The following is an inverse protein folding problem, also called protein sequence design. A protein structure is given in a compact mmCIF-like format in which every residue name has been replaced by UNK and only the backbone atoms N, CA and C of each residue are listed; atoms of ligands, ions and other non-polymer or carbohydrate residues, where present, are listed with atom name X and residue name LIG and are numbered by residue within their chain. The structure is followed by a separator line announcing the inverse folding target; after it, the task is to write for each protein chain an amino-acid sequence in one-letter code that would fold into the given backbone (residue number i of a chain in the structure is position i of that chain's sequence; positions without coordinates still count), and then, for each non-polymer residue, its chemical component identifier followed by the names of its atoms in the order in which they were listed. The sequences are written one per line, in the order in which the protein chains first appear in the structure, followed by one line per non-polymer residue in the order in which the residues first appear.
data_IF_509252251346
#
_entry.id   IF_509252251346
#
_cell.length_a   1.000
_cell.length_b   1.000
_cell.length_c   1.000
_cell.angle_alpha   90.00
_cell.angle_beta   90.00
_cell.angle_gamma   90.00
#
_symmetry.space_group_name_H-M   'P 1'
#
loop_
_entity.id
_entity.type
_entity.pdbx_description
1 polymer ?
#
# COMPACT_ATOMS: atom_id res chain seq x y z
N UNK A 1 -9.97 -25.30 -17.70
CA UNK A 1 -9.18 -24.54 -18.50
C UNK A 1 -10.29 -23.13 -19.02
N UNK A 2 -10.41 -22.39 -18.23
CA UNK A 2 -11.32 -20.88 -18.57
C UNK A 2 -11.48 -20.10 -19.71
N UNK A 3 -12.32 -19.81 -19.83
CA UNK A 3 -13.23 -19.00 -21.21
C UNK A 3 -12.19 -17.60 -20.93
N UNK A 4 -12.53 -16.43 -21.95
CA UNK A 4 -11.69 -15.55 -21.42
C UNK A 4 -13.06 -14.39 -21.13
N UNK A 5 -13.45 -13.79 -20.05
CA UNK A 5 -13.90 -13.37 -19.30
C UNK A 5 -14.34 -11.61 -18.83
N UNK A 6 -15.01 -11.36 -18.81
CA UNK A 6 -14.90 -9.30 -18.32
C UNK A 6 -15.32 -9.52 -16.74
N UNK A 7 -14.33 -9.36 -15.85
CA UNK A 7 -14.34 -10.12 -14.64
C UNK A 7 -14.02 -9.03 -13.37
N UNK A 8 -14.86 -8.18 -12.50
CA UNK A 8 -14.48 -7.41 -11.64
C UNK A 8 -13.46 -8.08 -10.55
N UNK A 9 -12.36 -7.59 -10.23
CA UNK A 9 -11.27 -8.38 -9.63
C UNK A 9 -11.17 -7.01 -8.20
N UNK A 10 -11.01 -7.61 -6.71
CA UNK A 10 -10.46 -6.68 -6.00
C UNK A 10 -10.08 -7.80 -4.82
N UNK A 11 -9.05 -7.08 -4.07
CA UNK A 11 -8.64 -7.88 -2.74
C UNK A 11 -9.39 -7.83 -1.41
N UNK A 12 -9.35 -8.37 -0.86
CA UNK A 12 -9.99 -8.15 1.06
C UNK A 12 -8.52 -9.04 1.46
N UNK A 13 -8.50 -7.97 3.08
CA UNK A 13 -6.80 -8.07 3.40
C UNK A 13 -7.11 -6.68 4.03
N UNK A 14 -6.25 -7.55 5.73
CA UNK A 14 -6.26 -6.33 6.50
C UNK A 14 -4.66 -6.66 6.61
N UNK A 15 -4.24 -4.67 6.68
CA UNK A 15 -3.08 -4.24 7.00
C UNK A 15 -2.67 -4.00 8.34
N UNK A 16 -1.67 -4.08 9.08
CA UNK A 16 -1.37 -3.13 10.00
C UNK A 16 0.45 -2.71 9.43
N UNK A 17 0.29 -1.26 9.74
CA UNK A 17 1.65 -0.97 9.68
C UNK A 17 1.87 -0.11 11.50
N UNK A 18 3.03 -0.71 11.61
CA UNK A 18 3.52 -0.59 12.76
C UNK A 18 4.97 0.63 12.04
N UNK A 19 5.01 1.96 12.65
CA UNK A 19 6.12 2.72 12.41
C UNK A 19 6.91 3.31 14.06
N UNK A 20 7.86 3.27 14.34
CA UNK A 20 8.32 4.18 15.41
C UNK A 20 8.84 5.20 14.90
N UNK A 21 8.33 6.28 15.13
CA UNK A 21 8.85 7.54 14.04
C UNK A 21 8.45 8.86 15.53
N UNK A 22 9.04 9.61 15.43
CA UNK A 22 8.28 10.36 16.64
C UNK A 22 6.94 11.12 15.86
N UNK A 23 5.88 10.73 16.85
CA UNK A 23 4.77 11.33 17.15
C UNK A 23 5.08 12.99 17.25
N UNK A 24 3.74 13.66 17.20
CA UNK A 24 3.43 14.83 17.18
C UNK A 24 3.70 15.36 18.76
N UNK A 25 2.83 13.94 19.72
CA UNK A 25 3.45 14.01 21.15
C UNK A 25 4.86 14.00 21.39
N UNK A 26 5.72 13.06 20.77
CA UNK A 26 7.30 12.91 21.03
C UNK A 26 8.29 14.45 20.72
N UNK A 27 7.55 15.15 19.83
CA UNK A 27 8.39 16.46 19.87
C UNK A 27 7.45 17.73 20.49
N UNK A 28 5.99 17.39 21.28
CA UNK A 28 5.53 18.58 21.97
C UNK A 28 5.26 18.20 23.31
N UNK A 29 5.81 18.85 24.17
CA UNK A 29 5.16 18.72 25.48
C UNK A 29 3.60 19.66 25.99
N UNK A 30 2.90 19.08 26.49
CA UNK A 30 2.19 20.24 27.00
C UNK A 30 2.08 21.98 27.17
N UNK A 31 3.47 21.99 27.72
CA UNK A 31 4.11 23.22 28.12
C UNK A 31 4.89 24.26 26.99
N UNK A 32 5.49 23.67 26.04
CA UNK A 32 5.93 23.67 25.07
C UNK A 32 5.40 25.09 23.88
N UNK A 33 5.81 25.84 23.68
CA UNK A 33 5.20 26.90 22.66
C UNK A 33 6.06 26.52 21.03
N UNK A 34 5.55 26.86 20.44
CA UNK A 34 6.14 26.45 18.54
C UNK A 34 7.54 26.76 18.56
N UNK A 35 8.10 27.96 19.22
CA UNK A 35 8.96 28.51 18.96
C UNK A 35 10.10 27.45 19.84
N UNK A 36 9.57 26.85 20.67
CA UNK A 36 10.35 26.29 21.27
C UNK A 36 11.02 24.72 20.66
N UNK A 37 10.49 24.49 19.86
CA UNK A 37 10.47 23.16 19.03
C UNK A 37 10.59 23.54 17.22
N UNK A 38 10.46 24.63 16.93
CA UNK A 38 10.68 25.38 15.89
C UNK A 38 11.60 26.56 15.47
N UNK A 39 12.94 26.29 15.13
CA UNK A 39 13.36 27.60 14.41
C UNK A 39 13.15 27.92 13.15
N UNK A 40 12.94 29.47 13.08
CA UNK A 40 13.08 30.04 11.72
C UNK A 40 13.85 29.46 10.25
N UNK A 41 13.04 28.78 9.63
CA UNK A 41 13.69 28.20 8.59
C UNK A 41 13.89 27.01 8.32
N UNK A 42 13.56 25.94 9.53
CA UNK A 42 13.16 24.26 9.75
C UNK A 42 11.78 24.10 9.07
N UNK A 43 12.04 23.31 7.92
CA UNK A 43 11.06 22.22 7.60
C UNK A 43 10.28 21.30 8.71
N UNK A 44 9.17 20.94 8.29
CA UNK A 44 8.77 19.78 9.07
C UNK A 44 9.10 18.49 8.98
N UNK A 45 9.84 18.45 7.73
CA UNK A 45 10.64 17.33 7.29
C UNK A 45 12.10 17.15 7.84
N UNK A 46 12.73 17.88 8.36
CA UNK A 46 13.44 18.17 9.06
C UNK A 46 13.50 18.05 10.68
N UNK A 47 12.43 18.16 11.33
CA UNK A 47 11.65 17.99 12.82
C UNK A 47 11.49 16.33 12.93
N UNK A 48 9.95 15.99 11.99
CA UNK A 48 10.10 15.05 11.97
C UNK A 48 10.59 14.35 11.35
N UNK A 49 11.47 13.64 11.96
CA UNK A 49 12.21 12.36 11.48
C UNK A 49 11.78 11.74 9.88
N UNK A 50 12.48 11.52 8.90
CA UNK A 50 11.07 11.15 7.51
C UNK A 50 11.75 9.35 7.80
N UNK A 51 11.21 8.72 9.06
CA UNK A 51 10.43 7.68 9.46
C UNK A 51 9.66 7.28 8.33
N UNK A 52 10.37 7.01 6.82
CA UNK A 52 8.99 6.09 5.68
C UNK A 52 8.18 5.09 6.51
N UNK A 53 7.06 5.47 6.27
CA UNK A 53 6.22 4.45 6.52
C UNK A 53 6.28 3.36 5.77
N UNK A 54 6.31 1.82 6.19
CA UNK A 54 6.99 0.87 4.89
C UNK A 54 5.64 0.70 3.95
N UNK A 55 6.11 0.41 2.51
CA UNK A 55 5.43 0.53 1.67
C UNK A 55 4.36 -1.02 1.02
N UNK A 56 3.13 -1.00 0.80
CA UNK A 56 2.72 -1.61 0.42
C UNK A 56 2.51 -1.24 -0.99
N UNK A 57 2.17 -1.91 -1.85
CA UNK A 57 1.85 -2.07 -3.67
C UNK A 57 1.04 -3.23 -3.72
N UNK A 58 0.25 -3.28 -4.48
CA UNK A 58 -0.71 -4.79 -4.88
C UNK A 58 -0.98 -4.33 -6.51
N UNK A 59 -0.68 -5.09 -7.26
CA UNK A 59 -0.60 -5.08 -8.62
C UNK A 59 -1.88 -6.63 -9.07
N UNK A 60 -2.76 -6.35 -10.35
CA UNK A 60 -3.23 -7.21 -10.98
C UNK A 60 -2.83 -7.51 -12.04
N UNK A 61 -1.93 -8.48 -12.18
CA UNK A 61 -1.30 -9.55 -13.87
C UNK A 61 -2.50 -10.01 -14.34
N UNK A 62 -3.04 -9.96 -15.77
CA UNK A 62 -4.03 -10.44 -16.51
C UNK A 62 -2.75 -10.62 -17.80
N UNK A 63 -3.63 -11.85 -18.35
CA UNK A 63 -2.97 -12.80 -19.91
C UNK A 63 -4.38 -13.25 -20.56
N UNK A 64 -4.31 -13.38 -21.82
CA UNK A 64 -5.54 -14.04 -22.32
C UNK A 64 -4.20 -15.39 -22.93
N UNK A 65 -3.32 -15.62 -22.37
CA UNK A 65 -2.33 -16.27 -23.37
C UNK A 65 -1.37 -17.12 -22.36
N UNK A 66 -1.39 -16.56 -20.75
CA UNK A 66 -0.60 -16.76 -19.92
C UNK A 66 0.74 -16.72 -20.32
N UNK A 67 1.71 -16.21 -21.17
CA UNK A 67 2.80 -15.46 -21.90
C UNK A 67 3.01 -14.14 -21.70
N UNK A 68 2.06 -13.35 -22.46
CA UNK A 68 2.38 -12.08 -22.53
C UNK A 68 1.27 -11.09 -21.77
N UNK A 69 1.94 -10.67 -20.65
CA UNK A 69 1.03 -10.34 -19.57
C UNK A 69 0.98 -8.16 -19.05
N UNK A 70 -0.22 -8.00 -18.99
CA UNK A 70 -0.76 -7.16 -18.59
C UNK A 70 -1.14 -6.26 -17.57
N UNK A 71 -0.60 -5.43 -16.52
CA UNK A 71 -0.61 -4.67 -15.36
C UNK A 71 -1.62 -3.87 -15.07
N UNK A 72 -2.30 -3.89 -14.00
CA UNK A 72 -2.70 -2.97 -13.69
C UNK A 72 -2.24 -2.78 -11.77
N UNK A 73 -2.25 -1.71 -11.52
CA UNK A 73 -1.64 -0.76 -10.71
C UNK A 73 -2.37 -0.18 -9.37
N UNK A 74 -2.19 -0.11 -7.88
CA UNK A 74 -3.13 0.40 -6.92
C UNK A 74 -3.73 -0.53 -6.68
N UNK A 75 -4.18 -1.89 -7.01
CA UNK A 75 -5.17 -3.01 -6.38
C UNK A 75 -5.48 -3.05 -5.06
N UNK A 76 -4.26 -2.23 -4.37
CA UNK A 76 -4.67 -2.19 -3.34
C UNK A 76 -5.26 -1.18 -2.34
N UNK A 77 -6.11 -0.29 -3.34
CA UNK A 77 -6.82 0.80 -3.38
C UNK A 77 -8.16 0.79 -3.90
N UNK A 78 -8.04 0.09 -4.83
CA UNK A 78 -8.87 -0.03 -6.15
C UNK A 78 -9.23 -1.93 -6.82
N UNK A 79 -10.42 -1.27 -7.13
CA UNK A 79 -10.55 -2.99 -8.08
C UNK A 79 -10.44 -2.38 -8.87
N UNK A 80 -10.36 -3.50 -10.26
CA UNK A 80 -9.97 -3.74 -11.53
C UNK A 80 -10.79 -4.67 -12.32
N UNK A 81 -11.29 -3.79 -13.69
CA UNK A 81 -12.21 -4.96 -14.30
C UNK A 81 -11.63 -5.47 -15.81
N UNK A 82 -11.33 -6.50 -15.46
CA UNK A 82 -10.15 -6.73 -16.74
C UNK A 82 -10.71 -7.82 -17.52
N UNK A 83 -10.58 -8.16 -19.10
CA UNK A 83 -10.85 -9.06 -19.82
C UNK A 83 -9.69 -10.18 -19.68
N UNK A 84 -9.72 -11.13 -19.41
CA UNK A 84 -8.65 -12.16 -19.80
C UNK A 84 -9.18 -13.85 -19.20
N UNK A 85 -8.08 -14.40 -19.24
CA UNK A 85 -8.48 -16.21 -19.12
C UNK A 85 -7.68 -16.40 -18.01
N UNK A 86 -6.80 -15.58 -17.57
CA UNK A 86 -5.37 -15.76 -16.57
C UNK A 86 -4.51 -14.82 -16.01
N UNK A 87 -5.44 -14.62 -14.53
CA UNK A 87 -5.14 -13.74 -13.39
C UNK A 87 -4.20 -13.83 -12.05
N UNK A 88 -3.13 -13.04 -11.81
CA UNK A 88 -2.29 -13.38 -10.95
C UNK A 88 -2.24 -11.96 -10.39
N UNK A 89 -2.32 -11.83 -9.18
CA UNK A 89 -1.80 -11.00 -7.89
C UNK A 89 -0.89 -11.31 -7.48
N UNK A 90 0.22 -9.71 -7.65
CA UNK A 90 1.69 -9.40 -7.05
C UNK A 90 1.49 -8.69 -5.70
N UNK A 91 2.18 -8.87 -4.89
CA UNK A 91 1.93 -8.09 -3.62
C UNK A 91 3.41 -7.64 -3.27
N UNK A 92 3.80 -6.65 -3.26
CA UNK A 92 5.19 -6.22 -2.83
C UNK A 92 4.96 -5.85 -1.16
N UNK A 93 5.62 -5.47 -0.13
CA UNK A 93 5.79 -5.07 0.72
C UNK A 93 7.21 -4.76 0.90
N UNK A 94 7.43 -3.35 1.20
CA UNK A 94 8.87 -3.15 1.92
C UNK A 94 8.77 -2.58 3.10
N UNK A 95 9.71 -2.82 3.79
CA UNK A 95 10.08 -1.88 4.95
C UNK A 95 10.98 -1.03 4.52
N UNK A 96 10.30 0.49 5.14
CA UNK A 96 11.33 1.30 4.34
C UNK A 96 12.41 1.69 5.49
N UNK A 97 12.48 1.61 6.63
CA UNK A 97 13.36 1.46 7.92
C UNK A 97 13.12 0.43 8.55
N UNK A 98 14.27 0.24 9.48
CA UNK A 98 14.55 -1.02 10.58
C UNK A 98 13.80 -0.78 11.57
N UNK A 99 12.63 0.65 11.87
CA UNK A 99 11.90 0.96 12.64
C UNK A 99 10.27 0.93 12.22
N UNK A 100 10.22 0.97 10.96
CA UNK A 100 8.57 0.37 10.57
C UNK A 100 8.51 -0.99 9.67
N UNK A 101 7.37 -1.46 10.07
CA UNK A 101 6.96 -2.75 9.41
C UNK A 101 5.88 -2.64 8.74
N UNK A 102 5.55 -3.52 8.04
CA UNK A 102 4.05 -3.66 7.15
C UNK A 102 3.84 -5.17 7.42
N UNK A 103 2.57 -5.43 7.92
CA UNK A 103 1.94 -6.44 7.99
C UNK A 103 0.56 -6.82 7.08
N UNK A 104 0.68 -7.72 6.31
CA UNK A 104 -0.48 -8.48 5.43
C UNK A 104 -1.33 -9.83 6.19
N UNK A 105 -2.23 -9.69 6.64
CA UNK A 105 -2.84 -10.95 6.94
C UNK A 105 -3.01 -11.94 5.42
N UNK A 106 -3.80 -12.93 5.26
CA UNK A 106 -3.63 -13.03 4.03
C UNK A 106 -4.39 -12.83 3.61
N UNK A 107 -4.50 -12.58 2.57
CA UNK A 107 -5.19 -12.06 1.06
C UNK A 107 -6.34 -13.27 0.61
N UNK A 108 -7.41 -12.43 0.09
CA UNK A 108 -8.83 -13.24 -0.03
C UNK A 108 -8.67 -12.48 -1.50
N UNK A 109 -8.29 -13.50 -2.45
CA UNK A 109 -9.17 -12.59 -3.98
C UNK A 109 -10.77 -12.79 -3.79
N UNK A 110 -11.70 -12.15 -4.51
CA UNK A 110 -12.73 -11.80 -4.97
C UNK A 110 -12.44 -11.43 -6.36
N UNK A 111 -13.23 -12.22 -7.18
CA UNK A 111 -14.12 -11.63 -8.57
C UNK A 111 -15.47 -12.31 -8.57
N UNK A 112 -15.94 -10.84 -9.18
CA UNK A 112 -17.82 -11.62 -9.76
C UNK A 112 -17.78 -11.02 -11.18
N UNK A 113 -18.62 -11.79 -12.10
CA UNK A 113 -18.61 -11.72 -13.61
C UNK A 113 -19.38 -10.47 -13.21
N UNK A 114 -19.19 -9.55 -14.40
CA UNK A 114 -19.77 -8.18 -14.49
C UNK A 114 -20.32 -7.74 -15.93
N UNK A 115 -21.87 -7.96 -16.04
CA UNK A 115 -22.31 -7.30 -17.17
C UNK A 115 -23.68 -6.75 -17.21
#
# INVERSE_FOLDING_TARGET
MGSIKTERHWLEYETVVIAAGSAWEDQFGSDDLWTDVLEAGETWIQQFGNVAAGTLRMKLLYSEDNSNWYEVERLEILGAEVKARYVKHKVEIEDNSPESYVYVKPITHKAAYWQ
#
